data_IF_299647835481
#
_entry.id   IF_299647835481
#
_cell.length_a   1.000
_cell.length_b   1.000
_cell.length_c   1.000
_cell.angle_alpha   90.00
_cell.angle_beta   90.00
_cell.angle_gamma   90.00
#
_symmetry.space_group_name_H-M   'P 1'
#
loop_
_entity.id
_entity.type
_entity.pdbx_description
1 polymer ?
#
# COMPACT_ATOMS: atom_id res chain seq x y z
N UNK A 1 1.27 -9.14 21.56
CA UNK A 1 2.01 -7.92 21.07
C UNK A 1 1.00 -7.34 19.89
N UNK A 2 0.76 -6.03 19.83
CA UNK A 2 -0.34 -5.95 18.72
C UNK A 2 0.59 -4.56 17.92
N UNK A 3 0.32 -4.89 16.57
CA UNK A 3 1.26 -3.96 15.64
C UNK A 3 0.10 -3.97 14.40
N UNK A 4 -0.84 -3.05 14.41
CA UNK A 4 -1.96 -3.57 13.70
C UNK A 4 -2.25 -1.74 12.80
N UNK A 5 -3.01 -1.41 12.06
CA UNK A 5 -3.43 -0.23 11.33
C UNK A 5 -4.47 -0.65 10.30
N UNK A 6 -4.93 -0.02 10.22
CA UNK A 6 -6.23 -0.04 8.87
C UNK A 6 -6.10 1.31 8.34
N UNK A 7 -6.21 1.52 7.19
CA UNK A 7 -6.31 2.77 6.17
C UNK A 7 -7.32 2.55 5.31
N UNK A 8 -8.17 3.60 5.18
CA UNK A 8 -9.05 3.79 4.08
C UNK A 8 -8.84 4.85 3.08
N UNK A 9 -8.60 4.84 2.24
CA UNK A 9 -8.22 6.19 1.50
C UNK A 9 -7.75 6.13 -0.16
N UNK A 10 -7.65 7.00 -1.18
CA UNK A 10 -7.65 7.03 -2.55
C UNK A 10 -6.29 7.09 -2.64
N UNK A 11 -5.65 5.99 -4.17
CA UNK A 11 -4.71 6.36 -4.76
C UNK A 11 -4.07 7.66 -4.87
N UNK A 12 -3.09 8.31 -4.46
CA UNK A 12 -2.70 9.61 -4.75
C UNK A 12 -1.84 9.93 -6.42
N UNK A 13 -1.84 8.53 -6.29
CA UNK A 13 -0.39 8.43 -7.70
C UNK A 13 -1.03 7.14 -7.97
N UNK A 14 -0.24 6.38 -9.43
CA UNK A 14 -0.13 5.30 -9.97
C UNK A 14 0.58 4.57 -9.16
N UNK A 15 0.80 3.60 -8.87
CA UNK A 15 1.21 2.49 -8.07
C UNK A 15 2.84 2.21 -8.56
N UNK A 16 4.05 2.14 -7.87
CA UNK A 16 5.48 1.85 -8.05
C UNK A 16 5.92 0.44 -7.86
N UNK A 17 5.38 -0.34 -9.01
CA UNK A 17 6.39 -1.54 -9.12
C UNK A 17 7.78 -1.32 -9.05
N UNK A 18 8.49 -2.12 -8.50
CA UNK A 18 10.55 -2.42 -8.78
C UNK A 18 10.80 -3.48 -8.49
N UNK A 19 11.11 -4.65 -9.54
CA UNK A 19 11.81 -5.90 -9.05
C UNK A 19 13.30 -5.46 -8.15
N UNK A 20 13.45 -5.94 -7.01
CA UNK A 20 14.54 -5.63 -6.45
C UNK A 20 15.81 -6.67 -6.90
N UNK A 21 15.73 -8.07 -6.63
CA UNK A 21 16.20 -9.12 -7.00
C UNK A 21 15.16 -10.13 -7.68
N UNK A 22 15.87 -11.42 -7.75
CA UNK A 22 15.32 -12.32 -8.05
C UNK A 22 14.24 -12.75 -7.15
N UNK A 23 14.35 -13.17 -5.45
CA UNK A 23 13.69 -13.38 -4.79
C UNK A 23 12.31 -11.47 -3.81
N UNK A 24 12.48 -11.05 -4.75
CA UNK A 24 12.19 -9.68 -3.63
C UNK A 24 11.35 -8.32 -4.38
N UNK A 25 10.16 -8.27 -4.44
CA UNK A 25 9.49 -6.55 -5.46
C UNK A 25 8.82 -6.63 -4.22
N UNK A 26 8.85 -5.01 -4.50
CA UNK A 26 8.10 -4.02 -3.73
C UNK A 26 7.25 -3.23 -4.53
N UNK A 27 5.69 -3.29 -4.29
CA UNK A 27 4.87 -1.88 -5.23
C UNK A 27 4.80 -0.61 -4.34
N UNK A 28 5.22 0.55 -4.36
CA UNK A 28 4.98 1.55 -3.33
C UNK A 28 3.66 2.41 -3.98
N UNK A 29 3.24 2.46 -2.99
CA UNK A 29 2.02 3.23 -2.81
C UNK A 29 1.72 4.46 -2.07
N UNK A 30 1.10 5.52 -2.36
CA UNK A 30 0.87 7.08 -1.47
C UNK A 30 -0.69 6.65 -1.39
N UNK A 31 -1.31 6.31 -0.53
CA UNK A 31 -2.47 7.01 -0.04
C UNK A 31 -3.05 8.20 0.33
N UNK A 32 -3.81 8.38 0.03
CA UNK A 32 -4.37 9.84 0.37
C UNK A 32 -5.67 9.59 1.37
N UNK A 33 -5.53 10.23 2.87
CA UNK A 33 -6.07 9.78 3.67
C UNK A 33 -6.76 11.08 4.50
N UNK A 34 -7.63 10.88 4.44
CA UNK A 34 -8.65 12.38 5.19
C UNK A 34 -8.60 12.04 6.84
N UNK A 35 -7.97 13.33 7.27
CA UNK A 35 -8.42 13.59 8.54
C UNK A 35 -9.58 13.85 8.97
N UNK A 36 -9.67 13.28 10.33
CA UNK A 36 -11.16 13.04 10.84
C UNK A 36 -11.41 14.74 11.07
N UNK A 37 -11.08 15.71 10.94
CA UNK A 37 -11.23 17.11 11.52
C UNK A 37 -10.91 18.00 10.85
N UNK A 38 -11.95 18.86 10.69
CA UNK A 38 -11.45 20.24 10.06
C UNK A 38 -10.20 21.19 10.58
N UNK A 39 -9.81 21.53 9.25
CA UNK A 39 -8.75 22.50 10.00
C UNK A 39 -9.83 24.29 10.29
N UNK A 40 -9.09 24.56 11.39
CA UNK A 40 -10.00 25.99 11.87
C UNK A 40 -9.56 27.05 11.28
N UNK A 41 -8.59 27.11 10.70
CA UNK A 41 -8.55 28.33 9.64
C UNK A 41 -9.07 28.42 8.41
N UNK A 42 -8.80 27.21 7.48
CA UNK A 42 -9.57 26.90 5.97
C UNK A 42 -11.03 26.42 6.24
N UNK A 43 -11.45 25.70 7.45
CA UNK A 43 -12.96 25.22 7.27
C UNK A 43 -12.92 23.54 6.52
N UNK A 44 -12.15 23.36 5.79
CA UNK A 44 -11.52 22.12 4.92
C UNK A 44 -10.80 21.10 5.46
N UNK A 45 -11.50 19.56 5.56
CA UNK A 45 -10.62 18.45 5.87
C UNK A 45 -8.89 18.44 5.88
N UNK A 46 -7.84 18.41 6.21
CA UNK A 46 -6.61 18.03 6.14
C UNK A 46 -6.65 16.67 4.98
N UNK A 47 -5.78 16.78 4.74
CA UNK A 47 -5.02 14.97 4.00
C UNK A 47 -3.70 14.83 4.64
N UNK A 48 -3.84 13.51 4.87
CA UNK A 48 -2.45 12.82 4.97
C UNK A 48 -1.68 11.98 4.11
N UNK A 49 -0.88 11.98 4.01
CA UNK A 49 -0.37 11.43 2.20
C UNK A 49 0.43 10.04 2.55
N UNK A 50 -0.42 8.71 2.93
CA UNK A 50 0.68 7.81 3.69
C UNK A 50 1.28 6.72 2.38
N UNK A 51 2.77 6.92 2.59
CA UNK A 51 3.47 5.82 1.92
C UNK A 51 3.36 4.50 2.74
N UNK A 52 2.91 3.92 1.60
CA UNK A 52 2.56 2.29 2.08
C UNK A 52 3.56 1.40 1.14
N UNK A 53 4.73 0.46 1.75
CA UNK A 53 5.47 -0.04 1.05
C UNK A 53 4.40 -2.07 1.01
N UNK A 54 4.07 -2.39 0.06
CA UNK A 54 3.61 -3.89 -0.63
C UNK A 54 4.71 -4.42 -0.64
N UNK A 55 5.25 -5.78 -0.02
CA UNK A 55 6.17 -6.65 -0.80
C UNK A 55 5.58 -8.28 -1.27
N UNK A 56 6.48 -8.74 -2.10
CA UNK A 56 6.17 -10.12 -2.96
C UNK A 56 4.87 -10.28 -3.63
N UNK A 57 4.05 -11.17 -3.06
CA UNK A 57 3.09 -11.37 -3.43
C UNK A 57 1.87 -10.36 -3.48
N UNK A 58 1.63 -9.89 -2.59
CA UNK A 58 1.27 -8.02 -2.49
C UNK A 58 1.57 -7.26 -3.47
N UNK A 59 2.26 -6.99 -3.45
CA UNK A 59 2.87 -6.22 -5.01
C UNK A 59 2.33 -6.38 -5.95
N UNK A 60 2.12 -7.58 -7.36
CA UNK A 60 1.33 -7.64 -7.90
C UNK A 60 0.04 -7.46 -8.06
N UNK A 61 -0.68 -7.32 -7.06
CA UNK A 61 -1.76 -7.10 -7.03
C UNK A 61 -2.33 -5.38 -7.14
N UNK A 62 -1.30 -4.79 -6.10
CA UNK A 62 -1.40 -3.61 -6.65
C UNK A 62 -0.96 -2.70 -8.24
N UNK A 63 0.13 -3.52 -8.07
CA UNK A 63 0.06 -3.16 -9.62
C UNK A 63 -0.62 -3.33 -10.73
N UNK A 64 -1.30 -4.21 -10.53
CA UNK A 64 -2.35 -5.32 -11.68
C UNK A 64 -3.34 -4.64 -11.55
N UNK A 65 -4.10 -4.18 -10.22
CA UNK A 65 -5.34 -4.04 -10.19
C UNK A 65 -5.45 -2.54 -9.75
N UNK A 66 -4.49 -1.77 -9.04
CA UNK A 66 -4.81 -0.62 -8.54
C UNK A 66 -4.00 0.95 -9.39
N UNK A 67 -4.87 2.14 -9.48
CA UNK A 67 -5.15 2.86 -10.21
C UNK A 67 -4.80 4.04 -9.30
N UNK A 68 -4.24 5.40 -9.86
CA UNK A 68 -4.17 6.87 -9.63
C UNK A 68 -6.17 6.73 -9.21
N UNK A 69 -6.20 7.45 -8.13
CA UNK A 69 -7.80 8.07 -7.95
C UNK A 69 -8.57 6.45 -6.87
N UNK A 70 -8.29 5.43 -7.27
CA UNK A 70 -9.29 4.36 -6.68
C UNK A 70 -8.72 4.43 -5.35
N UNK A 71 -10.39 4.11 -4.89
CA UNK A 71 -10.46 3.86 -3.35
C UNK A 71 -10.28 2.40 -2.71
N UNK A 72 -9.51 2.41 -1.95
CA UNK A 72 -8.93 1.31 -1.46
C UNK A 72 -8.73 1.07 -0.02
N UNK A 73 -8.46 0.20 0.76
CA UNK A 73 -8.45 -0.63 2.27
C UNK A 73 -7.05 -1.19 2.23
N UNK A 74 -6.64 -0.65 3.07
CA UNK A 74 -5.00 -1.70 3.56
C UNK A 74 -5.23 -1.86 4.95
N UNK A 75 -4.97 -2.87 4.96
CA UNK A 75 -4.18 -3.84 6.50
C UNK A 75 -2.58 -4.05 6.62
N UNK A 76 -2.26 -2.85 7.91
CA UNK A 76 -1.00 -3.52 7.49
C UNK A 76 -0.47 -3.35 8.66
N UNK A 77 0.89 -3.27 9.32
CA UNK A 77 1.51 -2.89 10.35
C UNK A 77 2.67 -1.39 10.27
N UNK A 78 3.34 -1.44 11.21
CA UNK A 78 3.97 -0.10 11.40
C UNK A 78 5.72 -1.12 11.51
N UNK A 79 6.47 -0.23 10.51
CA UNK A 79 7.72 -1.16 10.57
C UNK A 79 8.68 -0.10 10.70
N UNK A 80 9.89 0.30 11.41
CA UNK A 80 11.06 1.06 11.41
C UNK A 80 12.61 0.29 11.22
N UNK A 81 13.19 1.55 9.94
CA UNK A 81 13.83 1.09 9.41
C UNK A 81 14.89 2.15 10.15
N UNK A 82 16.44 1.33 10.86
CA UNK A 82 17.59 1.96 10.96
C UNK A 82 18.45 2.48 9.66
N UNK A 83 19.01 3.68 9.73
CA UNK A 83 20.05 3.64 8.61
C UNK A 83 21.42 4.37 9.05
N UNK A 84 22.04 3.72 9.05
CA UNK A 84 23.28 4.85 9.94
C UNK A 84 23.98 5.68 8.68
N UNK A 85 24.16 6.98 8.67
CA UNK A 85 24.36 8.23 7.94
C UNK A 85 25.72 8.91 9.32
N UNK A 86 27.13 9.36 8.90
CA UNK A 86 28.01 10.19 9.45
C UNK A 86 27.63 9.45 10.83
N UNK A 87 27.81 8.44 11.44
CA UNK A 87 27.97 8.12 12.60
C UNK A 87 26.72 8.10 13.28
N UNK A 88 25.63 8.46 13.00
CA UNK A 88 24.42 9.13 13.52
C UNK A 88 23.05 8.68 12.89
N UNK A 89 22.83 7.40 13.89
CA UNK A 89 21.77 6.68 13.39
C UNK A 89 20.33 7.23 13.26
N UNK A 90 19.51 6.93 11.94
CA UNK A 90 18.50 7.59 11.35
C UNK A 90 17.58 6.95 11.63
N UNK A 91 16.24 6.99 12.30
CA UNK A 91 14.84 5.81 12.20
C UNK A 91 13.80 6.62 10.84
N UNK A 92 13.35 5.66 10.28
CA UNK A 92 12.23 5.45 9.64
C UNK A 92 11.06 5.19 9.92
N UNK A 93 10.33 5.46 9.57
CA UNK A 93 8.94 4.97 10.03
C UNK A 93 8.29 4.56 8.98
N UNK A 94 7.59 3.13 8.52
CA UNK A 94 7.55 2.81 7.58
C UNK A 94 6.27 2.11 7.81
N UNK A 95 5.39 2.42 6.15
CA UNK A 95 4.53 1.31 6.56
C UNK A 95 3.98 0.29 5.62
N UNK A 96 3.74 -1.28 6.33
CA UNK A 96 3.87 -1.95 5.73
C UNK A 96 2.74 -2.76 5.20
N UNK A 97 2.08 -3.07 4.17
CA UNK A 97 0.52 -3.39 3.81
C UNK A 97 0.80 -4.76 3.93
N UNK A 98 -0.07 -5.34 4.37
CA UNK A 98 -0.68 -6.91 4.29
C UNK A 98 -1.91 -7.54 3.58
N UNK A 99 -2.49 -6.37 3.62
CA UNK A 99 -3.73 -6.51 3.16
C UNK A 99 -4.52 -5.51 2.36
N UNK A 100 -5.28 -6.01 0.76
CA UNK A 100 -5.71 -4.55 0.27
C UNK A 100 -7.13 -5.41 0.16
N UNK A 101 -8.66 -4.24 0.41
CA UNK A 101 -9.44 -4.51 -0.06
C UNK A 101 -9.84 -3.27 -1.05
N UNK A 102 -10.52 -3.51 -1.90
CA UNK A 102 -11.29 -2.88 -2.94
C UNK A 102 -12.71 -2.66 -2.56
N UNK A 103 -12.61 -1.18 -2.75
CA UNK A 103 -13.84 -0.44 -2.22
C UNK A 103 -14.68 0.39 -3.30
N UNK A 104 -14.48 0.46 -4.20
CA UNK A 104 -14.85 1.24 -5.50
C UNK A 104 -13.95 1.95 -6.10
N UNK A 105 -14.27 1.57 -7.70
CA UNK A 105 -14.15 2.19 -8.85
C UNK A 105 -12.85 1.45 -9.29
N UNK A 106 -12.36 0.10 -8.66
CA UNK A 106 -10.91 -0.74 -9.06
C UNK A 106 -11.46 -1.35 -10.16
N UNK A 107 -10.78 -1.11 -11.37
CA UNK A 107 -10.70 -2.02 -12.50
C UNK A 107 -9.22 -2.55 -13.18
N UNK A 108 -9.58 -3.99 -13.33
CA UNK A 108 -8.33 -4.37 -13.84
C UNK A 108 -7.77 -3.75 -14.71
N UNK A 109 -6.24 -4.01 -14.59
CA UNK A 109 -6.09 -3.28 -16.03
C UNK A 109 -6.31 -4.62 -16.64
N UNK A 110 -5.65 -4.08 -18.48
CA UNK A 110 -5.86 -5.46 -19.49
C UNK A 110 -7.25 -5.58 -19.75
N UNK A 111 -8.26 -5.14 -19.10
CA UNK A 111 -9.55 -5.96 -19.42
C UNK A 111 -9.92 -6.95 -18.51
N UNK A 112 -9.59 -7.35 -17.45
CA UNK A 112 -9.89 -8.18 -16.60
C UNK A 112 -10.65 -7.90 -15.69
N UNK A 113 -11.51 -8.50 -15.30
CA UNK A 113 -12.69 -8.41 -14.38
C UNK A 113 -12.25 -9.00 -13.09
N UNK A 114 -12.56 -8.32 -12.11
CA UNK A 114 -11.94 -8.54 -10.81
C UNK A 114 -13.52 -8.76 -9.56
N UNK A 115 -13.86 -9.42 -8.74
CA UNK A 115 -14.90 -9.32 -7.96
C UNK A 115 -14.23 -8.46 -6.97
N UNK A 116 -14.72 -7.51 -5.62
CA UNK A 116 -14.69 -6.76 -4.51
C UNK A 116 -14.10 -7.89 -3.84
N UNK A 117 -13.38 -8.64 -3.78
CA UNK A 117 -12.43 -9.44 -2.69
C UNK A 117 -11.26 -8.73 -2.09
N UNK A 118 -10.97 -9.17 -0.84
CA UNK A 118 -9.75 -8.89 -0.38
C UNK A 118 -8.63 -9.80 -0.71
N UNK A 119 -7.41 -9.43 -0.84
CA UNK A 119 -5.88 -10.33 -0.95
C UNK A 119 -5.35 -9.88 0.35
N UNK A 120 -4.81 -11.36 0.14
CA UNK A 120 -2.93 -10.90 1.36
C UNK A 120 -2.60 -11.38 0.33
N UNK A 121 -1.22 -11.09 1.19
CA UNK A 121 0.65 -11.61 0.49
C UNK A 121 0.41 -12.58 0.72
N UNK A 122 0.30 -13.65 1.54
CA UNK A 122 -0.19 -14.88 1.20
C UNK A 122 -0.79 -15.50 0.72
N UNK A 123 -2.16 -15.21 0.08
CA UNK A 123 -3.21 -15.61 -1.22
C UNK A 123 -2.15 -15.66 -2.46
N UNK A 124 -1.56 -14.53 -2.91
CA UNK A 124 -0.91 -14.01 -4.17
C UNK A 124 0.49 -14.75 -3.85
N UNK A 125 0.94 -14.97 -2.77
CA UNK A 125 2.65 -15.61 -2.67
C UNK A 125 2.07 -17.63 -3.85
N UNK A 126 1.22 -17.83 -2.75
CA UNK A 126 1.30 -19.36 -3.44
C UNK A 126 1.07 -19.38 -5.10
N UNK A 127 0.54 -18.32 -5.24
CA UNK A 127 0.00 -18.27 -7.02
C UNK A 127 1.89 -17.92 -7.64
N UNK A 128 2.45 -17.21 -7.15
CA UNK A 128 3.82 -16.54 -7.56
C UNK A 128 4.85 -17.75 -7.30
N UNK A 129 4.89 -18.82 -6.61
CA UNK A 129 6.10 -19.68 -6.13
C UNK A 129 5.43 -20.55 -7.24
N UNK A 130 4.50 -20.97 -7.69
CA UNK A 130 4.57 -21.73 -9.41
C UNK A 130 4.61 -21.22 -10.36
N UNK A 131 5.50 -19.78 -10.51
CA UNK A 131 5.52 -18.85 -11.72
C UNK A 131 7.55 -19.18 -11.97
N UNK A 132 8.14 -19.86 -10.26
CA UNK A 132 9.33 -19.55 -10.06
C UNK A 132 9.90 -20.92 -10.51
#
# INVERSE_FOLDING_TARGET
MINNLILVGRLADDPKFKQINENMRVCNIVLAVNRPFKDMDTGEYGVDYIPISLWNGISYVAADYCSKGDTIGIKGRVAVRCKEEDGINKYFLEVIGERISFISSVQPKDGLKMNYEEYTADDVVNDSVDDE
#
